data_IF_603128798518
#
_entry.id   IF_603128798518
#
_cell.length_a   1.000
_cell.length_b   1.000
_cell.length_c   1.000
_cell.angle_alpha   90.00
_cell.angle_beta   90.00
_cell.angle_gamma   90.00
#
_symmetry.space_group_name_H-M   'P 1'
#
loop_
_entity.id
_entity.type
_entity.pdbx_description
1 polymer ?
#
# COMPACT_ATOMS: atom_id res chain seq x y z
N UNK A 1 17.11 26.94 7.50
CA UNK A 1 17.79 25.76 7.19
C UNK A 1 17.54 25.09 6.20
N UNK A 2 18.30 24.94 5.14
CA UNK A 2 17.18 24.01 3.77
C UNK A 2 17.77 22.37 4.57
N UNK A 3 16.25 21.84 4.93
CA UNK A 3 16.06 20.15 5.19
C UNK A 3 17.16 19.61 3.83
N UNK A 4 18.51 19.11 3.88
CA UNK A 4 18.66 18.43 2.33
C UNK A 4 17.88 17.12 2.48
N UNK A 5 17.21 16.85 1.80
CA UNK A 5 15.97 15.74 1.44
C UNK A 5 17.18 14.76 1.33
N UNK A 6 17.05 13.79 2.39
CA UNK A 6 18.35 12.63 2.23
C UNK A 6 17.44 11.52 1.31
N UNK A 7 17.86 10.71 0.73
CA UNK A 7 17.23 9.83 -0.27
C UNK A 7 17.08 8.79 1.10
N UNK A 8 15.93 8.19 0.87
CA UNK A 8 15.18 7.10 1.70
C UNK A 8 14.85 5.95 0.37
N UNK A 9 15.51 4.91 0.59
CA UNK A 9 15.00 3.97 0.15
C UNK A 9 14.27 2.65 0.58
N UNK A 10 13.27 1.65 0.61
CA UNK A 10 12.98 0.60 1.66
C UNK A 10 12.56 -0.18 0.60
N UNK A 11 12.86 -1.65 1.22
CA UNK A 11 12.60 -3.43 1.04
C UNK A 11 10.79 -3.26 1.89
N UNK A 12 9.88 -3.74 1.26
CA UNK A 12 9.09 -4.19 1.81
C UNK A 12 8.20 -5.07 1.84
N UNK A 13 8.55 -6.34 2.18
CA UNK A 13 8.13 -8.16 1.77
C UNK A 13 7.05 -8.32 3.01
N UNK A 14 5.58 -8.65 2.44
CA UNK A 14 5.07 -9.55 3.37
C UNK A 14 5.32 -10.75 3.47
N UNK A 15 5.28 -10.97 5.19
CA UNK A 15 5.70 -12.29 5.39
C UNK A 15 4.71 -13.86 5.00
N UNK A 16 4.15 -13.67 3.85
CA UNK A 16 3.33 -14.85 3.37
C UNK A 16 3.97 -16.03 3.01
N UNK A 17 5.70 -16.28 3.14
CA UNK A 17 6.38 -17.12 3.31
C UNK A 17 7.93 -16.59 2.73
N UNK A 18 8.96 -17.31 2.44
CA UNK A 18 10.10 -17.55 2.60
C UNK A 18 10.46 -16.14 1.74
N UNK A 19 11.45 -15.40 1.19
CA UNK A 19 11.71 -14.65 0.26
C UNK A 19 12.25 -15.51 -1.16
N UNK A 20 11.60 -15.39 -1.83
CA UNK A 20 12.23 -16.10 -3.81
C UNK A 20 12.73 -14.61 -4.34
N UNK A 21 13.48 -15.64 -5.66
CA UNK A 21 14.80 -15.01 -6.17
C UNK A 21 14.20 -13.52 -6.44
N UNK A 22 12.97 -13.19 -7.33
CA UNK A 22 12.38 -12.09 -7.45
C UNK A 22 12.02 -11.17 -6.29
N UNK A 23 12.18 -11.67 -5.24
CA UNK A 23 11.71 -10.57 -4.09
C UNK A 23 13.03 -10.46 -3.36
N UNK A 24 14.13 -11.63 -3.65
CA UNK A 24 15.63 -11.01 -3.26
C UNK A 24 16.41 -10.02 -3.85
N UNK A 25 15.91 -10.17 -5.45
CA UNK A 25 16.30 -9.23 -6.31
C UNK A 25 15.52 -7.59 -6.05
N UNK A 26 14.54 -7.70 -5.50
CA UNK A 26 13.80 -6.25 -5.55
C UNK A 26 14.75 -5.58 -3.95
N UNK A 27 15.00 -6.67 -3.15
CA UNK A 27 15.92 -5.90 -1.78
C UNK A 27 17.27 -5.83 -2.26
N UNK A 28 17.73 -6.56 -3.12
CA UNK A 28 19.31 -5.53 -3.70
C UNK A 28 19.08 -4.31 -4.62
N UNK A 29 18.51 -4.37 -5.10
CA UNK A 29 18.28 -3.24 -6.25
C UNK A 29 17.91 -2.25 -5.42
N UNK A 30 16.76 -2.21 -4.58
CA UNK A 30 16.54 -1.11 -3.59
C UNK A 30 17.65 -0.72 -2.75
N UNK A 31 18.49 -1.96 -2.19
CA UNK A 31 19.54 -1.29 -1.02
C UNK A 31 20.61 -0.91 -2.35
N UNK A 32 21.47 -1.21 -3.36
CA UNK A 32 22.34 -0.53 -4.43
C UNK A 32 22.11 0.86 -4.70
N UNK A 33 20.52 1.09 -4.91
CA UNK A 33 19.95 2.45 -5.17
C UNK A 33 20.36 2.89 -4.28
N UNK A 34 19.99 2.98 -2.71
CA UNK A 34 20.00 3.86 -1.77
C UNK A 34 21.72 3.71 -1.02
N UNK A 35 22.31 2.92 -1.30
CA UNK A 35 23.98 3.36 -1.26
C UNK A 35 24.61 3.83 -2.33
N UNK A 36 23.84 4.10 -3.19
CA UNK A 36 24.62 4.42 -4.39
C UNK A 36 24.46 6.15 -4.51
N UNK A 37 23.23 6.38 -4.01
CA UNK A 37 23.05 8.10 -3.44
C UNK A 37 23.16 8.45 -2.48
N UNK A 38 24.35 7.91 -1.16
CA UNK A 38 24.50 7.97 0.18
C UNK A 38 23.71 8.21 0.67
N UNK A 39 22.06 7.66 0.79
CA UNK A 39 20.71 7.57 1.42
C UNK A 39 20.97 6.64 2.66
N UNK A 40 19.77 6.37 2.94
CA UNK A 40 19.46 5.04 4.04
C UNK A 40 18.62 4.21 3.35
N UNK A 41 18.55 3.07 3.60
CA UNK A 41 17.72 1.90 3.49
C UNK A 41 17.03 1.39 4.36
N UNK A 42 15.52 1.22 4.26
CA UNK A 42 15.26 0.74 5.42
C UNK A 42 13.89 -0.70 4.77
N UNK A 43 13.69 -1.13 6.02
CA UNK A 43 12.74 -2.79 5.99
C UNK A 43 11.57 -2.18 7.02
N UNK A 44 10.38 -2.71 6.20
CA UNK A 44 9.04 -2.46 6.73
C UNK A 44 8.52 -3.85 6.37
N UNK A 45 8.24 -4.66 7.16
CA UNK A 45 7.12 -5.86 7.31
C UNK A 45 5.78 -5.40 7.14
N UNK A 46 5.08 -6.15 5.68
CA UNK A 46 3.81 -5.54 5.32
C UNK A 46 3.02 -6.89 5.87
N UNK A 47 3.04 -6.65 7.31
CA UNK A 47 2.28 -7.96 8.10
C UNK A 47 0.89 -7.56 8.43
N UNK A 48 -0.19 -7.26 7.65
CA UNK A 48 -1.58 -6.79 7.41
C UNK A 48 -2.38 -7.85 6.83
N UNK A 49 -2.25 -8.89 7.01
CA UNK A 49 -3.10 -10.24 6.40
C UNK A 49 -2.93 -11.26 6.89
N UNK A 50 -2.88 -11.52 8.49
CA UNK A 50 -2.57 -12.69 9.42
C UNK A 50 -3.15 -13.80 9.00
N UNK A 51 -4.26 -13.99 7.64
CA UNK A 51 -4.91 -15.41 7.30
C UNK A 51 -4.16 -15.76 6.10
N UNK A 52 -2.82 -14.79 5.95
CA UNK A 52 -2.27 -15.16 4.83
C UNK A 52 -0.73 -15.12 4.98
N UNK A 53 -0.53 -14.58 6.07
CA UNK A 53 0.59 -15.04 7.40
C UNK A 53 1.60 -16.25 7.59
N UNK A 54 2.33 -16.73 7.29
CA UNK A 54 3.26 -17.77 7.52
C UNK A 54 4.17 -17.42 9.06
N UNK A 55 3.39 -18.27 10.02
CA UNK A 55 4.18 -18.03 11.22
C UNK A 55 5.98 -18.40 11.33
N UNK A 56 6.80 -17.56 11.59
CA UNK A 56 8.20 -16.88 11.29
C UNK A 56 8.80 -16.79 10.32
N UNK A 57 7.79 -16.23 8.91
CA UNK A 57 8.34 -16.31 7.74
C UNK A 57 8.99 -14.45 7.96
N UNK A 58 8.54 -14.00 8.72
CA UNK A 58 9.12 -12.35 8.99
C UNK A 58 10.52 -12.74 9.83
N UNK A 59 11.12 -13.71 10.37
CA UNK A 59 12.24 -13.97 11.17
C UNK A 59 13.20 -14.51 9.78
N UNK A 60 12.58 -15.77 8.86
CA UNK A 60 13.57 -16.34 7.97
C UNK A 60 13.68 -14.76 6.34
N UNK A 61 12.83 -13.98 6.33
CA UNK A 61 13.41 -13.03 5.36
C UNK A 61 14.01 -12.10 6.12
N UNK A 62 14.22 -11.93 7.55
CA UNK A 62 15.12 -10.83 7.91
C UNK A 62 16.88 -11.32 8.12
N UNK A 63 16.52 -12.81 8.46
CA UNK A 63 18.12 -13.82 8.99
C UNK A 63 18.33 -14.08 7.21
N UNK A 64 17.85 -14.12 6.53
CA UNK A 64 18.21 -14.04 4.85
C UNK A 64 19.28 -12.62 4.80
N UNK A 65 17.91 -11.42 4.63
CA UNK A 65 18.33 -10.14 4.20
C UNK A 65 19.75 -9.90 5.11
N UNK A 66 19.58 -10.14 6.22
CA UNK A 66 21.27 -10.18 7.07
C UNK A 66 22.46 -11.15 6.77
N UNK A 67 22.79 -12.14 6.26
CA UNK A 67 23.00 -13.23 5.73
C UNK A 67 24.22 -12.98 4.86
N UNK A 68 22.90 -11.80 3.65
CA UNK A 68 23.64 -11.69 2.19
C UNK A 68 24.24 -9.70 2.50
N UNK A 69 23.44 -9.08 3.76
CA UNK A 69 24.72 -8.06 4.02
C UNK A 69 23.88 -7.03 3.91
N UNK A 70 22.62 -7.37 3.40
CA UNK A 70 21.38 -5.94 3.18
C UNK A 70 20.75 -5.86 4.84
N UNK A 71 21.29 -4.36 5.63
CA UNK A 71 21.14 -4.23 6.78
C UNK A 71 20.53 -3.17 6.45
N UNK A 72 19.05 -3.12 7.38
CA UNK A 72 18.56 -1.62 7.83
C UNK A 72 19.22 -0.76 8.64
N UNK A 73 18.74 0.19 8.03
CA UNK A 73 19.31 1.46 8.50
C UNK A 73 18.82 1.77 9.73
N UNK A 74 17.61 1.94 9.85
CA UNK A 74 16.68 1.91 11.21
C UNK A 74 16.21 0.37 11.87
N UNK A 75 15.37 0.27 12.74
CA UNK A 75 14.40 -0.54 13.23
C UNK A 75 13.57 -1.06 12.15
N UNK A 76 13.60 -2.11 11.80
CA UNK A 76 12.31 -3.13 11.37
C UNK A 76 11.06 -2.43 11.89
N UNK A 77 10.05 -1.54 10.45
CA UNK A 77 8.85 -1.28 10.77
C UNK A 77 8.08 -2.64 10.31
N UNK A 78 7.15 -3.02 11.42
CA UNK A 78 5.59 -3.67 11.67
C UNK A 78 4.58 -2.90 11.21
N UNK A 79 4.09 -3.20 10.00
CA UNK A 79 3.03 -2.85 10.01
C UNK A 79 1.53 -3.08 10.65
N UNK A 80 1.31 -4.54 11.08
CA UNK A 80 0.75 -4.91 12.49
C UNK A 80 0.48 -3.96 13.51
N UNK A 81 1.59 -3.11 13.83
CA UNK A 81 1.62 -1.99 15.00
C UNK A 81 1.32 -0.86 14.21
N UNK A 82 0.79 -0.16 13.10
CA UNK A 82 0.79 1.30 13.13
C UNK A 82 -1.01 1.36 12.44
N UNK A 83 -1.90 0.30 13.34
CA UNK A 83 -3.11 0.13 13.36
C UNK A 83 -3.63 1.50 13.43
N UNK A 84 -3.48 2.65 14.54
CA UNK A 84 -3.59 3.81 14.66
C UNK A 84 -3.29 4.82 13.97
N UNK A 85 -2.28 4.69 13.21
CA UNK A 85 -1.60 5.80 12.30
C UNK A 85 -2.58 5.62 10.94
N UNK A 86 -2.99 4.60 10.48
CA UNK A 86 -3.91 4.15 9.27
C UNK A 86 -5.03 5.12 9.58
N UNK A 87 -5.28 4.47 10.97
CA UNK A 87 -7.19 4.64 11.65
C UNK A 87 -6.99 6.26 11.22
N UNK A 88 -6.15 7.16 11.83
CA UNK A 88 -5.98 8.63 11.51
C UNK A 88 -5.64 8.97 10.23
N UNK A 89 -4.85 8.64 9.10
CA UNK A 89 -4.90 8.72 7.97
C UNK A 89 -5.95 8.78 6.91
N UNK A 90 -7.00 7.85 7.13
CA UNK A 90 -8.21 7.56 7.01
C UNK A 90 -9.34 8.21 7.80
N UNK A 91 -9.30 8.65 8.72
CA UNK A 91 -9.92 9.89 9.43
C UNK A 91 -10.11 11.72 9.00
N UNK A 92 -8.73 11.99 8.88
CA UNK A 92 -8.31 12.75 7.96
C UNK A 92 -8.86 12.67 6.43
N UNK A 93 -8.68 12.07 5.90
CA UNK A 93 -8.90 11.95 4.47
C UNK A 93 -10.30 11.91 4.37
N UNK A 94 -11.45 11.39 5.64
CA UNK A 94 -12.71 11.35 5.70
C UNK A 94 -12.99 13.07 5.76
N UNK A 95 -12.26 13.63 6.80
CA UNK A 95 -12.91 15.25 7.17
C UNK A 95 -12.61 15.89 5.99
N UNK A 96 -11.40 15.65 4.94
CA UNK A 96 -11.17 16.49 4.24
C UNK A 96 -12.05 16.23 2.71
N UNK A 97 -12.82 15.21 2.89
CA UNK A 97 -13.78 14.92 1.83
C UNK A 97 -13.34 14.28 0.80
N UNK A 98 -12.61 13.60 0.81
CA UNK A 98 -11.14 12.73 -0.10
C UNK A 98 -11.38 11.46 0.15
N UNK A 99 -12.07 11.16 1.01
CA UNK A 99 -12.70 9.47 1.48
C UNK A 99 -14.13 9.53 1.34
N UNK A 100 -14.80 8.55 0.82
CA UNK A 100 -16.15 8.25 1.57
C UNK A 100 -16.47 7.01 2.25
N UNK A 101 -17.65 6.96 2.81
CA UNK A 101 -18.23 5.45 3.08
C UNK A 101 -19.02 4.97 2.27
N UNK A 102 -18.29 3.30 1.47
CA UNK A 102 -19.52 2.50 0.50
C UNK A 102 -19.71 1.50 1.09
N UNK A 103 -21.11 1.12 0.94
CA UNK A 103 -21.79 0.07 0.81
C UNK A 103 -22.60 -1.07 0.37
N UNK A 104 -21.89 -0.85 -1.45
CA UNK A 104 -21.86 -1.37 -2.04
C UNK A 104 -21.09 -3.44 -1.79
N UNK A 105 -22.13 -3.79 -1.93
CA UNK A 105 -21.15 -5.30 -2.55
C UNK A 105 -20.38 -5.21 -3.95
N UNK A 106 -19.53 -6.44 -4.07
CA UNK A 106 -19.01 -7.18 -5.47
C UNK A 106 -20.19 -7.26 -6.19
N UNK A 107 -22.02 -7.38 -5.87
CA UNK A 107 -22.68 -7.92 -6.98
C UNK A 107 -23.23 -6.68 -7.40
N UNK A 108 -23.37 -5.28 -6.35
CA UNK A 108 -23.89 -4.24 -6.74
C UNK A 108 -23.00 -3.59 -7.59
N UNK A 109 -21.45 -4.04 -7.79
CA UNK A 109 -20.55 -3.29 -8.87
C UNK A 109 -20.03 -4.05 -9.98
N UNK A 110 -21.22 -5.53 -10.29
CA UNK A 110 -20.93 -6.18 -11.15
C UNK A 110 -21.14 -5.36 -12.59
N UNK A 111 -22.01 -4.68 -13.07
CA UNK A 111 -22.53 -4.26 -14.03
C UNK A 111 -21.00 -2.81 -14.48
N UNK A 112 -20.44 -2.41 -13.63
CA UNK A 112 -19.29 -1.59 -13.69
C UNK A 112 -17.80 -2.40 -13.71
N UNK A 113 -18.21 -3.79 -14.07
CA UNK A 113 -17.16 -4.81 -13.96
C UNK A 113 -16.20 -4.98 -12.53
N UNK A 114 -16.72 -4.07 -11.61
CA UNK A 114 -16.37 -4.40 -10.42
C UNK A 114 -15.81 -2.91 -9.71
N UNK A 115 -15.57 -1.84 -10.58
CA UNK A 115 -15.26 -0.51 -10.74
C UNK A 115 -16.04 0.32 -10.09
N UNK A 116 -15.69 0.75 -8.72
CA UNK A 116 -16.40 2.22 -7.74
C UNK A 116 -16.40 3.08 -9.02
N UNK A 117 -17.36 3.92 -9.46
CA UNK A 117 -17.58 5.06 -10.09
C UNK A 117 -18.54 5.61 -9.95
N UNK A 118 -17.93 6.62 -8.60
CA UNK A 118 -19.23 7.94 -8.46
C UNK A 118 -19.85 7.80 -7.36
N UNK A 119 -21.31 8.36 -6.90
CA UNK A 119 -21.72 8.15 -5.65
C UNK A 119 -22.39 6.58 -5.99
N UNK A 120 -22.44 5.97 -3.94
CA UNK A 120 -23.18 4.57 -3.81
C UNK A 120 -24.33 4.66 -3.85
N UNK A 121 -24.93 3.73 -5.32
CA UNK A 121 -26.36 3.80 -5.28
C UNK A 121 -26.70 3.37 -3.84
N UNK A 122 -27.68 4.82 -2.99
CA UNK A 122 -28.18 4.27 -2.15
C UNK A 122 -29.21 3.27 -2.42
N UNK A 123 -29.65 2.15 -1.22
CA UNK A 123 -30.45 1.27 -1.40
C UNK A 123 -31.18 0.53 -0.36
N UNK A 124 -32.15 0.38 -0.02
CA UNK A 124 -32.72 0.42 1.32
C UNK A 124 -31.82 -1.13 1.80
N UNK A 125 -31.43 -2.00 0.72
CA UNK A 125 -30.29 -3.58 1.01
C UNK A 125 -28.97 -2.52 1.22
N UNK A 126 -28.82 -1.37 1.55
CA UNK A 126 -27.09 -1.07 1.58
C UNK A 126 -27.09 -0.41 3.37
N UNK A 127 -28.37 0.14 3.88
CA UNK A 127 -28.69 0.62 4.85
C UNK A 127 -28.06 -0.28 6.43
N UNK A 128 -28.17 -1.31 6.05
CA UNK A 128 -27.65 -2.01 7.29
C UNK A 128 -26.15 -2.63 7.42
N UNK A 129 -25.51 -2.64 6.40
CA UNK A 129 -24.18 -3.47 5.87
C UNK A 129 -23.15 -2.47 6.18
N UNK A 130 -21.64 -3.32 7.09
CA UNK A 130 -20.77 -2.35 7.45
C UNK A 130 -20.13 -1.70 6.46
N UNK A 131 -19.91 -0.44 6.34
CA UNK A 131 -19.64 0.06 4.87
C UNK A 131 -18.00 -0.02 4.94
N UNK A 132 -17.19 -0.57 3.69
CA UNK A 132 -15.85 0.36 3.59
C UNK A 132 -15.25 1.30 3.65
N UNK A 133 -14.63 2.32 3.41
CA UNK A 133 -13.84 3.39 3.08
C UNK A 133 -13.23 3.09 1.81
N UNK A 134 -13.59 4.30 0.64
CA UNK A 134 -13.09 4.29 -0.51
C UNK A 134 -11.96 5.59 -0.61
N UNK A 135 -10.74 5.72 -1.19
CA UNK A 135 -10.48 6.98 -1.73
C UNK A 135 -11.75 7.17 -2.79
N UNK A 136 -12.02 8.64 -2.73
CA UNK A 136 -12.38 9.58 -4.07
C UNK A 136 -11.61 10.03 -5.27
N UNK A 137 -11.41 9.26 -6.29
CA UNK A 137 -10.55 9.23 -7.40
C UNK A 137 -10.88 10.59 -8.14
N UNK A 138 -10.11 11.55 -8.36
CA UNK A 138 -10.04 12.52 -9.38
C UNK A 138 -10.48 11.99 -11.20
N UNK A 139 -11.23 12.50 -11.81
CA UNK A 139 -11.14 12.69 -13.45
C UNK A 139 -10.25 12.94 -13.94
N UNK A 140 -8.88 12.82 -13.22
CA UNK A 140 -7.67 13.39 -14.03
C UNK A 140 -6.58 12.56 -14.63
N UNK A 141 -5.87 12.81 -15.53
CA UNK A 141 -4.54 12.49 -15.58
C UNK A 141 -3.38 12.11 -14.90
N UNK A 142 -3.07 11.46 -14.17
CA UNK A 142 -2.18 11.08 -13.24
C UNK A 142 -0.67 10.65 -14.61
N UNK A 143 0.34 11.51 -13.78
CA UNK A 143 1.63 10.81 -14.54
C UNK A 143 2.96 11.36 -13.90
N UNK A 144 3.59 10.59 -14.06
CA UNK A 144 5.21 10.69 -13.50
C UNK A 144 6.11 9.98 -14.38
N UNK A 145 7.61 10.24 -14.38
CA UNK A 145 8.71 10.06 -14.29
C UNK A 145 9.34 8.47 -13.43
N UNK A 146 8.99 7.49 -14.51
CA UNK A 146 10.04 6.15 -13.41
C UNK A 146 11.08 6.26 -14.16
N UNK A 147 11.89 5.66 -13.36
CA UNK A 147 13.48 6.30 -13.77
C UNK A 147 13.91 4.86 -14.51
N UNK A 148 13.22 4.31 -14.52
CA UNK A 148 13.45 3.06 -15.20
C UNK A 148 12.77 3.19 -16.85
N UNK A 149 11.17 3.13 -16.57
CA UNK A 149 10.41 2.98 -17.97
C UNK A 149 10.24 4.12 -18.46
N UNK A 150 10.41 5.37 -18.08
CA UNK A 150 10.16 6.81 -18.17
C UNK A 150 9.19 7.64 -17.87
N UNK A 151 8.12 8.42 -18.87
CA UNK A 151 6.86 8.69 -18.33
C UNK A 151 6.04 7.77 -18.43
N UNK A 152 5.00 7.87 -17.58
CA UNK A 152 4.10 6.88 -16.82
C UNK A 152 2.56 8.24 -17.38
N UNK A 153 1.60 7.44 -17.24
CA UNK A 153 0.20 8.21 -17.37
C UNK A 153 -1.18 7.13 -17.67
N UNK A 154 -1.79 7.90 -16.57
CA UNK A 154 -3.39 6.92 -15.99
C UNK A 154 -4.17 7.26 -15.23
N UNK A 155 -5.39 7.31 -16.30
CA UNK A 155 -6.67 8.03 -15.48
C UNK A 155 -7.37 7.10 -14.61
N UNK A 156 -6.76 6.72 -13.16
CA UNK A 156 -7.63 6.38 -12.13
C UNK A 156 -8.87 6.22 -12.42
N UNK A 157 -9.76 7.27 -12.44
CA UNK A 157 -11.24 7.33 -12.42
C UNK A 157 -11.88 6.42 -13.35
N UNK A 158 -11.05 6.20 -15.03
CA UNK A 158 -11.36 5.62 -15.87
C UNK A 158 -10.81 3.98 -15.74
N UNK A 159 -9.65 3.76 -15.25
CA UNK A 159 -9.09 2.43 -15.03
C UNK A 159 -9.08 1.69 -14.34
N UNK A 160 -9.09 2.22 -13.05
CA UNK A 160 -9.37 1.76 -10.90
C UNK A 160 -10.40 2.28 -10.01
N UNK A 161 -11.10 3.40 -10.90
CA UNK A 161 -12.34 3.49 -10.15
C UNK A 161 -11.61 4.10 -8.25
N UNK A 162 -13.11 4.39 -8.00
CA UNK A 162 -12.69 4.23 -6.54
C UNK A 162 -12.26 3.49 -5.25
N UNK A 163 -10.82 3.36 -5.45
CA UNK A 163 -10.85 2.12 -4.40
C UNK A 163 -10.65 2.24 -3.14
N UNK A 164 -10.35 1.02 -2.53
CA UNK A 164 -10.94 0.49 -1.11
C UNK A 164 -9.81 0.65 -0.28
N UNK A 165 -9.53 1.82 0.65
CA UNK A 165 -8.80 2.29 1.60
C UNK A 165 -8.36 1.25 3.17
N UNK A 166 -9.65 0.92 3.14
CA UNK A 166 -10.51 0.23 4.46
C UNK A 166 -11.49 -0.70 4.23
N UNK A 167 -11.29 -1.95 4.44
CA UNK A 167 -12.22 -2.92 4.20
C UNK A 167 -13.35 -2.88 5.10
N UNK A 168 -14.72 -3.48 4.91
CA UNK A 168 -15.81 -3.33 5.63
C UNK A 168 -15.51 -4.62 6.93
N UNK A 169 -14.64 -5.93 6.47
CA UNK A 169 -14.18 -6.23 7.85
C UNK A 169 -13.15 -5.98 8.88
N UNK A 170 -13.22 -4.47 8.46
CA UNK A 170 -11.37 -4.06 9.48
C UNK A 170 -10.25 -4.03 8.42
#
# INVERSE_FOLDING_TARGET
MSEQRHYRGRFAPSPTGPLHLGSALAALASWLDARAHGGQWLVRMEDLDPPREQPGADRLILDLLDAIGLRSDTAVLYQSHRSGAYAQAVAQLLDAGMAFECRCSRSDLAASEGLHRGPCRESAANAGRTPAIRLRVPDVEIEFDDRIQGRQRQNLCRDVGDFVLRRADG
#
